data_IF_317712528702
#
_entry.id   IF_317712528702
#
_cell.length_a   1.000
_cell.length_b   1.000
_cell.length_c   1.000
_cell.angle_alpha   90.00
_cell.angle_beta   90.00
_cell.angle_gamma   90.00
#
_symmetry.space_group_name_H-M   'P 1'
#
loop_
_entity.id
_entity.type
_entity.pdbx_description
1 polymer ?
#
# COMPACT_ATOMS: atom_id res chain seq x y z
N UNK A 1 7.34 -18.17 17.03
CA UNK A 1 7.29 -16.78 17.46
C UNK A 1 5.38 -16.82 16.90
N UNK A 2 5.14 -16.27 18.12
CA UNK A 2 3.34 -16.13 17.99
C UNK A 2 3.44 -14.35 17.28
N UNK A 3 3.14 -14.53 15.83
CA UNK A 3 2.83 -13.49 15.81
C UNK A 3 0.93 -13.44 15.84
N UNK A 4 0.54 -12.01 16.23
CA UNK A 4 -1.31 -12.40 16.02
C UNK A 4 -1.29 -12.75 14.44
N UNK A 5 -1.65 -13.81 14.17
CA UNK A 5 -1.83 -14.26 12.81
C UNK A 5 -3.51 -13.73 12.72
N UNK A 6 -4.37 -13.39 13.94
CA UNK A 6 -5.76 -12.76 13.40
C UNK A 6 -5.69 -12.07 12.71
N UNK A 7 -4.61 -10.54 13.66
CA UNK A 7 -4.33 -9.17 12.94
C UNK A 7 -3.96 -9.74 11.61
N UNK A 8 -2.91 -10.36 11.22
CA UNK A 8 -2.18 -10.30 9.87
C UNK A 8 -3.19 -10.84 8.87
N UNK A 9 -4.44 -11.81 9.39
CA UNK A 9 -4.95 -12.46 8.53
C UNK A 9 -6.21 -11.30 7.87
N UNK A 10 -6.79 -10.72 9.01
CA UNK A 10 -7.87 -9.49 9.00
C UNK A 10 -7.18 -8.19 8.30
N UNK A 11 -6.03 -7.83 8.38
CA UNK A 11 -5.39 -6.82 7.35
C UNK A 11 -5.47 -7.22 6.12
N UNK A 12 -4.53 -8.31 5.64
CA UNK A 12 -4.74 -8.78 4.36
C UNK A 12 -5.96 -8.99 3.57
N UNK A 13 -7.14 -9.36 4.76
CA UNK A 13 -8.26 -9.63 3.90
C UNK A 13 -9.01 -7.86 3.65
N UNK A 14 -8.28 -6.58 4.72
CA UNK A 14 -9.03 -5.73 4.40
C UNK A 14 -8.45 -4.67 2.88
N UNK A 15 -7.18 -4.94 3.20
CA UNK A 15 -5.52 -5.15 1.62
C UNK A 15 -6.32 -5.51 0.04
N UNK A 16 -7.21 -6.94 0.50
CA UNK A 16 -7.01 -7.01 -0.70
C UNK A 16 -8.80 -6.74 -1.36
N UNK A 17 -9.93 -6.27 -0.32
CA UNK A 17 -10.72 -5.42 -0.74
C UNK A 17 -10.63 -4.27 -1.12
N UNK A 18 -10.03 -3.54 -0.76
CA UNK A 18 -9.33 -2.37 -1.04
C UNK A 18 -8.89 -2.20 -2.15
N UNK A 19 -7.84 -3.32 -2.62
CA UNK A 19 -7.18 -3.62 -3.99
C UNK A 19 -7.96 -3.93 -4.96
N UNK A 20 -9.16 -4.78 -4.35
CA UNK A 20 -10.10 -5.38 -5.16
C UNK A 20 -11.11 -3.64 -6.17
N UNK A 21 -11.65 -2.97 -4.95
CA UNK A 21 -12.43 -1.94 -4.91
C UNK A 21 -11.59 -0.56 -5.97
N UNK A 22 -10.22 -0.55 -5.84
CA UNK A 22 -9.06 0.20 -6.75
C UNK A 22 -8.87 -0.22 -8.12
N UNK A 23 -9.06 -1.95 -8.18
CA UNK A 23 -9.37 -2.48 -9.65
C UNK A 23 -10.41 -2.36 -10.24
N UNK A 24 -11.36 -2.37 -9.78
CA UNK A 24 -12.60 -2.22 -10.56
C UNK A 24 -12.87 -0.84 -11.09
N UNK A 25 -12.39 0.18 -10.10
CA UNK A 25 -12.44 1.57 -10.19
C UNK A 25 -11.28 2.33 -11.34
N UNK A 26 -10.48 1.19 -11.19
CA UNK A 26 -9.35 1.36 -13.00
C UNK A 26 -10.26 0.84 -13.66
N UNK A 27 -10.77 -0.02 -14.01
CA UNK A 27 -11.71 0.03 -15.28
C UNK A 27 -11.73 0.90 -16.34
N UNK A 28 -12.24 2.21 -15.35
CA UNK A 28 -12.79 3.25 -15.73
C UNK A 28 -11.66 4.01 -16.73
N UNK A 29 -11.75 4.77 -17.88
CA UNK A 29 -10.76 5.88 -18.42
C UNK A 29 -10.29 6.67 -17.36
N UNK A 30 -9.08 7.79 -17.50
CA UNK A 30 -8.67 8.30 -16.74
C UNK A 30 -9.73 9.57 -16.51
N UNK A 31 -10.17 9.74 -17.81
CA UNK A 31 -11.19 10.92 -18.21
C UNK A 31 -12.52 10.79 -17.62
N UNK A 32 -12.72 9.48 -17.25
CA UNK A 32 -14.34 9.41 -16.67
C UNK A 32 -13.87 9.54 -15.28
N UNK A 33 -13.12 8.77 -14.31
CA UNK A 33 -12.15 9.43 -13.41
C UNK A 33 -12.26 10.95 -13.06
N UNK A 34 -11.46 11.81 -13.55
CA UNK A 34 -11.51 13.13 -13.51
C UNK A 34 -12.55 13.47 -13.73
N UNK A 35 -13.55 13.13 -14.63
CA UNK A 35 -14.47 14.14 -14.44
C UNK A 35 -15.83 13.72 -13.64
N UNK A 36 -15.77 12.60 -12.73
CA UNK A 36 -17.09 12.60 -11.61
C UNK A 36 -15.72 12.63 -9.99
N UNK A 37 -16.15 14.05 -9.61
CA UNK A 37 -15.70 13.44 -8.24
C UNK A 37 -15.53 12.47 -7.14
N UNK A 38 -16.43 11.92 -7.50
CA UNK A 38 -17.08 10.85 -6.57
C UNK A 38 -15.68 9.81 -6.88
N UNK A 39 -16.06 9.62 -8.10
CA UNK A 39 -15.00 8.51 -8.88
C UNK A 39 -13.42 9.00 -8.50
N UNK A 40 -13.25 9.93 -8.74
CA UNK A 40 -11.68 10.74 -8.24
C UNK A 40 -11.50 10.52 -6.76
N UNK A 41 -12.42 10.98 -5.48
CA UNK A 41 -12.33 10.71 -4.76
C UNK A 41 -12.23 9.08 -3.53
N UNK A 42 -12.87 8.57 -4.55
CA UNK A 42 -13.04 7.24 -4.24
C UNK A 42 -11.51 6.63 -4.64
N UNK A 43 -11.06 6.77 -6.19
CA UNK A 43 -9.17 6.13 -5.87
C UNK A 43 -8.62 6.82 -5.13
N UNK A 44 -8.19 8.19 -4.78
CA UNK A 44 -7.60 8.76 -3.74
C UNK A 44 -7.95 7.97 -2.31
N UNK A 45 -8.85 7.77 -1.64
CA UNK A 45 -9.55 7.12 -0.83
C UNK A 45 -8.94 5.80 -0.77
N UNK A 46 -9.20 4.89 -1.41
CA UNK A 46 -8.58 3.61 -1.74
C UNK A 46 -7.44 3.23 -1.86
N UNK A 47 -6.23 4.58 -2.42
CA UNK A 47 -5.09 4.18 -2.26
C UNK A 47 -4.76 4.61 -0.51
N UNK A 48 -5.22 5.81 -0.28
CA UNK A 48 -4.77 5.69 0.96
C UNK A 48 -4.95 4.63 2.25
N UNK A 49 -6.35 4.12 2.16
CA UNK A 49 -6.60 2.65 2.92
C UNK A 49 -5.70 1.10 2.30
N UNK A 50 -5.08 1.29 1.18
CA UNK A 50 -4.24 0.16 0.74
C UNK A 50 -3.15 0.64 1.11
N UNK A 51 -2.59 1.76 0.89
CA UNK A 51 -0.98 2.28 1.93
C UNK A 51 -1.20 2.00 3.37
N UNK A 52 -2.13 2.47 4.15
CA UNK A 52 -2.25 2.65 5.42
C UNK A 52 -2.33 1.20 6.05
N UNK A 53 -2.92 0.11 5.65
CA UNK A 53 -3.03 -0.63 5.98
C UNK A 53 -1.97 -1.88 5.49
N UNK A 54 -1.07 -1.40 4.69
CA UNK A 54 0.29 -2.03 4.64
C UNK A 54 1.58 -1.68 5.53
N UNK A 55 0.92 -0.01 5.81
CA UNK A 55 1.96 0.03 7.04
C UNK A 55 1.88 -0.15 8.46
N UNK A 56 0.17 -0.69 8.76
CA UNK A 56 -0.14 -1.30 9.75
C UNK A 56 0.32 -3.19 9.71
N UNK A 57 0.00 -3.58 8.57
CA UNK A 57 1.09 -4.78 8.81
C UNK A 57 2.43 -4.80 9.07
N UNK A 58 3.26 -3.71 8.18
CA UNK A 58 4.58 -3.24 8.35
C UNK A 58 5.27 -3.32 10.32
N UNK A 59 4.50 -2.26 10.65
CA UNK A 59 4.73 -2.12 11.91
C UNK A 59 4.40 -3.05 12.64
N UNK A 60 3.40 -4.01 12.35
CA UNK A 60 3.16 -5.04 13.15
C UNK A 60 4.45 -5.86 13.37
N UNK A 61 4.69 -6.37 12.13
CA UNK A 61 6.03 -7.30 12.13
C UNK A 61 7.10 -6.74 12.31
N UNK A 62 7.43 -5.39 12.44
CA UNK A 62 8.63 -4.75 13.05
C UNK A 62 8.89 -4.85 14.52
N UNK A 63 7.26 -4.73 15.40
CA UNK A 63 7.31 -4.42 16.75
C UNK A 63 6.94 -6.13 17.24
N UNK A 64 7.15 -7.41 16.96
CA UNK A 64 6.89 -8.60 16.89
C UNK A 64 8.30 -8.96 16.82
N UNK A 65 8.58 -8.46 16.14
CA UNK A 65 10.45 -9.26 15.61
C UNK A 65 11.44 -7.97 16.44
N UNK A 66 10.94 -6.87 17.07
CA UNK A 66 11.91 -6.00 18.32
C UNK A 66 12.86 -5.67 17.31
N UNK A 67 12.13 -4.99 15.99
CA UNK A 67 13.10 -4.52 14.73
C UNK A 67 13.59 -2.80 15.64
N UNK A 68 14.05 -2.24 14.76
CA UNK A 68 14.30 -0.75 14.88
C UNK A 68 13.38 -0.53 13.98
N UNK A 69 12.69 0.96 14.45
CA UNK A 69 11.74 1.55 13.87
C UNK A 69 12.59 2.86 13.51
N UNK A 70 12.21 2.87 11.84
CA UNK A 70 12.55 3.81 11.15
C UNK A 70 12.14 5.18 11.63
N UNK A 71 12.48 6.17 10.73
CA UNK A 71 12.34 7.84 10.75
C UNK A 71 10.73 8.31 10.46
N UNK A 72 10.53 7.18 9.30
CA UNK A 72 9.05 7.46 8.46
C UNK A 72 8.02 6.55 8.22
N UNK A 73 7.02 6.29 7.23
CA UNK A 73 6.05 5.10 7.24
C UNK A 73 7.07 4.44 6.34
N UNK A 74 7.79 5.29 5.04
CA UNK A 74 8.42 4.93 3.91
C UNK A 74 9.47 3.67 4.43
N UNK A 75 10.07 4.33 5.56
CA UNK A 75 11.16 2.71 5.84
C UNK A 75 10.81 1.84 6.59
N UNK A 76 9.50 1.98 7.02
CA UNK A 76 8.96 0.34 7.40
C UNK A 76 9.06 -0.95 6.52
N UNK A 77 9.04 -0.29 5.04
CA UNK A 77 8.89 -1.65 3.83
C UNK A 77 10.74 -1.74 3.83
N UNK A 78 11.48 -0.61 3.76
CA UNK A 78 12.75 -0.69 4.05
C UNK A 78 13.32 -1.94 5.19
N UNK A 79 12.31 -1.53 6.13
CA UNK A 79 13.08 -2.65 7.19
C UNK A 79 12.81 -3.87 7.08
N UNK A 80 11.06 -4.43 6.52
CA UNK A 80 10.96 -5.56 6.16
C UNK A 80 11.99 -6.55 5.23
N UNK A 81 12.27 -5.42 4.06
CA UNK A 81 13.37 -5.79 3.16
C UNK A 81 14.61 -6.20 3.68
N UNK A 82 14.99 -5.93 4.66
CA UNK A 82 16.40 -6.10 5.78
C UNK A 82 16.27 -7.54 6.15
N UNK A 83 15.26 -7.51 6.43
CA UNK A 83 14.90 -9.18 7.79
C UNK A 83 14.21 -10.42 6.85
N UNK A 84 14.34 -9.73 5.38
CA UNK A 84 13.93 -11.11 4.66
C UNK A 84 12.50 -11.76 4.53
N UNK A 85 11.56 -10.64 4.47
CA UNK A 85 10.37 -10.47 4.94
C UNK A 85 9.44 -10.05 3.17
N UNK A 86 10.18 -9.17 2.66
CA UNK A 86 10.35 -8.69 1.05
C UNK A 86 11.79 -8.92 0.89
N UNK A 87 11.45 -9.12 -0.32
CA UNK A 87 12.60 -8.84 -1.47
C UNK A 87 13.31 -7.69 -1.26
N UNK A 88 14.54 -7.65 -0.90
CA UNK A 88 14.96 -6.20 -0.89
C UNK A 88 14.78 -5.41 -2.24
N UNK A 89 15.16 -5.90 -3.37
CA UNK A 89 14.73 -5.03 -4.04
C UNK A 89 13.47 -4.57 -4.52
N UNK A 90 12.43 -5.44 -4.03
CA UNK A 90 10.85 -5.11 -3.71
C UNK A 90 10.47 -4.10 -3.28
N UNK A 91 10.88 -4.08 -1.81
CA UNK A 91 10.90 -3.63 -1.08
C UNK A 91 11.25 -1.43 -1.67
N UNK A 92 12.56 -1.85 -1.99
CA UNK A 92 12.97 -0.47 -2.04
C UNK A 92 11.84 0.24 -3.61
N UNK A 93 11.39 -0.73 -4.41
CA UNK A 93 10.22 -0.50 -5.13
C UNK A 93 9.22 0.26 -5.13
N UNK A 94 8.40 -0.53 -3.78
CA UNK A 94 7.54 -0.17 -3.49
C UNK A 94 7.20 0.90 -2.53
N UNK A 95 7.85 1.24 -1.31
CA UNK A 95 8.38 2.29 -0.70
C UNK A 95 7.62 3.65 -0.82
N UNK A 96 7.89 4.06 -1.83
CA UNK A 96 7.72 5.09 -2.33
C UNK A 96 6.09 5.30 -2.66
N UNK A 97 5.63 4.35 -2.50
CA UNK A 97 3.90 4.37 -2.33
C UNK A 97 3.49 5.30 -1.20
N UNK A 98 4.47 5.34 -0.36
CA UNK A 98 3.75 6.29 1.16
C UNK A 98 3.79 7.89 0.68
N UNK A 99 4.66 7.87 -0.43
CA UNK A 99 4.93 9.14 -0.62
C UNK A 99 3.81 9.68 -1.94
N UNK A 100 3.02 9.04 -2.39
CA UNK A 100 2.16 9.18 -3.51
C UNK A 100 1.20 9.39 -2.34
N UNK A 101 0.82 8.60 -1.77
CA UNK A 101 -0.56 8.75 -0.48
C UNK A 101 -0.03 10.16 0.60
N UNK A 102 0.99 10.48 0.60
CA UNK A 102 1.21 11.78 1.29
C UNK A 102 0.72 13.07 0.50
N UNK A 103 0.75 12.51 -0.77
CA UNK A 103 0.54 14.10 -1.45
C UNK A 103 -0.96 14.33 -1.72
N UNK A 104 -1.67 12.86 -1.73
CA UNK A 104 -3.09 13.40 -1.55
C UNK A 104 -3.40 14.01 -0.75
N UNK A 105 -3.00 14.03 0.32
CA UNK A 105 -3.55 14.75 2.14
C UNK A 105 -2.71 15.93 1.59
N UNK A 106 -1.47 16.44 1.63
CA UNK A 106 -0.74 17.38 2.08
C UNK A 106 -0.65 18.41 0.43
N UNK A 107 -0.94 18.49 -0.88
CA UNK A 107 -0.60 18.87 -1.56
C UNK A 107 -2.01 18.60 -2.57
N UNK A 108 -3.23 18.91 -2.36
CA UNK A 108 -4.57 18.74 -3.42
C UNK A 108 -4.33 19.55 -4.40
N UNK A 109 -4.11 21.00 -4.35
CA UNK A 109 -3.67 21.86 -5.30
C UNK A 109 -3.01 21.84 -6.42
N UNK A 110 -2.02 20.79 -6.08
CA UNK A 110 -0.87 21.08 -7.05
C UNK A 110 -0.67 19.35 -7.47
N UNK A 111 -1.65 18.63 -7.60
CA UNK A 111 -2.06 16.79 -7.85
C UNK A 111 -2.31 17.15 -9.15
N UNK A 112 -1.38 16.80 -10.01
CA UNK A 112 -1.76 16.29 -11.18
C UNK A 112 -2.16 14.97 -11.25
N UNK A 113 -4.11 15.04 -12.14
CA UNK A 113 -4.90 13.58 -11.46
C UNK A 113 -4.39 12.50 -12.66
N UNK A 114 -3.78 13.25 -13.51
CA UNK A 114 -3.50 12.23 -14.54
C UNK A 114 -2.08 11.41 -14.42
N UNK A 115 -1.26 12.36 -13.96
CA UNK A 115 0.06 11.17 -13.27
C UNK A 115 -0.60 10.66 -11.72
N UNK A 116 -1.20 11.04 -10.60
CA UNK A 116 -1.63 10.54 -9.80
C UNK A 116 -2.39 8.76 -10.60
N UNK A 117 -3.17 9.09 -11.48
CA UNK A 117 -4.27 7.69 -12.03
C UNK A 117 -3.00 6.96 -12.59
N UNK A 118 -2.19 7.12 -13.15
CA UNK A 118 -1.19 7.11 -14.26
C UNK A 118 -0.23 6.10 -13.21
N UNK A 119 0.39 6.91 -12.09
CA UNK A 119 1.22 6.01 -10.88
C UNK A 119 -0.04 5.34 -9.80
N UNK A 120 -1.10 4.89 -9.84
CA UNK A 120 -1.91 4.40 -9.11
C UNK A 120 -2.05 3.04 -9.92
N UNK A 121 -2.23 2.92 -11.09
CA UNK A 121 -2.06 1.84 -12.11
C UNK A 121 -1.22 1.08 -12.05
N UNK A 122 0.04 1.92 -11.97
CA UNK A 122 1.45 1.30 -12.41
C UNK A 122 1.82 0.33 -10.71
N UNK A 123 1.03 0.73 -9.73
CA UNK A 123 1.70 0.17 -8.41
C UNK A 123 0.38 -0.52 -8.16
N UNK A 124 -0.54 -1.02 -8.96
CA UNK A 124 -1.70 -2.29 -8.60
C UNK A 124 -0.91 -3.65 -8.31
N UNK A 125 0.17 -3.91 -9.44
CA UNK A 125 0.94 -5.41 -9.41
C UNK A 125 1.23 -5.44 -8.37
N UNK A 126 2.12 -4.40 -7.39
CA UNK A 126 2.94 -4.36 -6.49
C UNK A 126 2.13 -4.37 -5.48
N UNK A 127 1.49 -4.05 -5.16
CA UNK A 127 0.36 -4.23 -3.64
C UNK A 127 -0.18 -5.73 -3.81
N UNK A 128 -0.61 -6.27 -5.07
CA UNK A 128 -0.86 -7.89 -4.94
C UNK A 128 0.84 -8.79 -4.97
N UNK A 129 2.17 -8.24 -5.56
CA UNK A 129 3.02 -8.86 -5.33
C UNK A 129 3.11 -9.11 -3.49
N UNK A 130 3.46 -7.72 -3.13
CA UNK A 130 3.31 -7.41 -1.48
C UNK A 130 2.42 -8.53 -0.60
N UNK A 131 1.47 -8.69 -1.16
CA UNK A 131 0.20 -9.38 -0.10
C UNK A 131 0.73 -11.04 -0.32
N UNK A 132 0.97 -11.33 -1.74
CA UNK A 132 1.79 -12.71 -1.44
C UNK A 132 3.18 -12.77 -0.83
N UNK A 133 3.84 -12.10 -0.80
CA UNK A 133 4.89 -12.27 0.53
C UNK A 133 4.65 -12.07 1.82
N UNK A 134 3.79 -11.21 2.29
CA UNK A 134 3.18 -11.21 3.43
C UNK A 134 2.18 -12.65 3.76
N UNK A 135 1.79 -13.14 2.86
CA UNK A 135 1.32 -14.26 2.78
C UNK A 135 2.21 -15.67 3.41
N UNK A 136 3.22 -15.41 2.13
CA UNK A 136 4.39 -16.34 2.40
C UNK A 136 5.24 -16.44 3.71
N UNK A 137 4.91 -15.28 4.14
CA UNK A 137 6.07 -15.30 5.47
C UNK A 137 5.21 -15.26 6.51
N UNK A 138 4.09 -15.23 6.44
CA UNK A 138 3.51 -15.31 7.81
C UNK A 138 2.36 -16.83 8.01
N UNK A 139 2.90 -17.64 7.04
CA UNK A 139 2.29 -19.50 6.52
C UNK A 139 3.70 -20.54 7.17
N UNK A 140 5.30 -19.38 7.46
CA UNK A 140 6.11 -20.05 7.98
C UNK A 140 6.11 -19.97 9.52
#
# INVERSE_FOLDING_TARGET
MTFDQQFIVAKLDELRGYSGELDELLHFSDGEIIADQFKLHAAERLLQLVVDTMIDINQHFIRELKLKIGDDFQSTFYTLGSQDILPTPFAEKIAPIVGLRNRIVHRYETLDKKLFLRSLRNNLSDIEIYIKHIVQYSAK
#
